data_IF_722177386483
#
_entry.id   IF_722177386483
#
_cell.length_a   1.000
_cell.length_b   1.000
_cell.length_c   1.000
_cell.angle_alpha   90.00
_cell.angle_beta   90.00
_cell.angle_gamma   90.00
#
_symmetry.space_group_name_H-M   'P 1'
#
loop_
_entity.id
_entity.type
_entity.pdbx_description
1 polymer ?
#
# COMPACT_ATOMS: atom_id res chain seq x y z
N UNK A 1 -60.25 17.56 -31.84
CA UNK A 1 -58.96 16.97 -31.11
C UNK A 1 -59.17 16.47 -30.24
N UNK A 2 -58.80 15.04 -30.03
CA UNK A 2 -59.26 14.11 -28.73
C UNK A 2 -58.47 14.55 -27.37
N UNK A 3 -58.85 14.85 -26.46
CA UNK A 3 -57.74 15.34 -25.56
C UNK A 3 -56.99 14.42 -24.73
N UNK A 4 -57.53 12.87 -25.12
CA UNK A 4 -56.82 12.00 -24.74
C UNK A 4 -55.20 11.67 -25.16
N UNK A 5 -55.41 12.57 -26.60
CA UNK A 5 -53.93 12.31 -27.15
C UNK A 5 -52.47 13.52 -27.02
N UNK A 6 -53.33 14.10 -25.95
CA UNK A 6 -52.27 15.57 -25.13
C UNK A 6 -51.93 15.06 -23.91
N UNK A 7 -52.70 14.37 -23.07
CA UNK A 7 -52.55 13.00 -21.76
C UNK A 7 -51.44 12.18 -22.00
N UNK A 8 -51.22 11.37 -23.24
CA UNK A 8 -50.34 11.07 -23.43
C UNK A 8 -49.05 10.97 -24.04
N UNK A 9 -48.99 12.67 -24.04
CA UNK A 9 -47.96 13.12 -24.69
C UNK A 9 -47.07 13.31 -23.43
N UNK A 10 -47.71 14.36 -22.85
CA UNK A 10 -47.46 14.82 -21.25
C UNK A 10 -46.82 13.52 -19.86
N UNK A 11 -47.41 12.75 -20.02
CA UNK A 11 -46.85 11.49 -19.30
C UNK A 11 -45.96 10.77 -20.38
N UNK A 12 -45.40 10.49 -21.89
CA UNK A 12 -44.17 9.76 -22.33
C UNK A 12 -43.10 11.40 -22.00
N UNK A 13 -43.64 12.42 -22.20
CA UNK A 13 -42.29 13.61 -21.71
C UNK A 13 -41.95 13.51 -20.23
N UNK A 14 -43.06 12.89 -18.93
CA UNK A 14 -42.28 13.23 -18.13
C UNK A 14 -41.53 12.21 -17.71
N UNK A 15 -42.22 10.69 -18.15
CA UNK A 15 -41.39 9.56 -18.44
C UNK A 15 -39.96 9.51 -18.56
N UNK A 16 -39.74 9.94 -19.89
CA UNK A 16 -38.31 10.62 -20.43
C UNK A 16 -37.54 11.46 -19.92
N UNK A 17 -38.06 12.37 -18.84
CA UNK A 17 -37.39 13.31 -18.21
C UNK A 17 -37.00 12.23 -16.71
N UNK A 18 -37.65 11.84 -15.76
CA UNK A 18 -37.56 11.09 -15.38
C UNK A 18 -36.39 9.53 -15.55
N UNK A 19 -36.43 9.03 -16.98
CA UNK A 19 -34.98 8.16 -16.77
C UNK A 19 -33.76 9.22 -17.21
N UNK A 20 -34.23 10.69 -17.89
CA UNK A 20 -32.62 10.95 -17.89
C UNK A 20 -32.09 11.53 -16.46
N UNK A 21 -32.75 11.77 -15.47
CA UNK A 21 -32.26 12.17 -14.30
C UNK A 21 -31.89 10.77 -13.56
N UNK A 22 -32.28 9.65 -13.65
CA UNK A 22 -31.29 8.22 -13.07
C UNK A 22 -30.63 7.98 -13.83
N UNK A 23 -29.88 8.41 -14.99
CA UNK A 23 -29.04 8.17 -15.75
C UNK A 23 -27.58 8.80 -15.48
N UNK A 24 -27.84 10.28 -15.00
CA UNK A 24 -27.26 11.55 -14.50
C UNK A 24 -26.89 10.85 -12.99
N UNK A 25 -27.12 10.37 -12.21
CA UNK A 25 -26.70 9.74 -11.21
C UNK A 25 -25.93 8.44 -11.39
N UNK A 26 -25.60 7.88 -11.81
CA UNK A 26 -24.77 6.66 -12.28
C UNK A 26 -23.74 6.94 -12.59
N UNK A 27 -23.26 8.31 -13.20
CA UNK A 27 -21.82 8.71 -13.09
C UNK A 27 -21.02 8.95 -12.40
N UNK A 28 -21.13 8.86 -10.86
CA UNK A 28 -20.26 9.48 -9.89
C UNK A 28 -19.72 8.21 -9.38
N UNK A 29 -18.68 7.48 -10.16
CA UNK A 29 -18.57 6.43 -9.90
C UNK A 29 -17.17 7.02 -9.85
N UNK A 30 -16.87 7.55 -8.45
CA UNK A 30 -15.23 8.46 -8.29
C UNK A 30 -14.46 6.65 -8.33
N UNK A 31 -13.15 7.03 -8.41
CA UNK A 31 -12.13 6.10 -8.32
C UNK A 31 -12.03 5.97 -6.49
N UNK A 32 -11.98 4.94 -6.33
CA UNK A 32 -12.62 4.91 -5.02
C UNK A 32 -11.14 4.10 -4.83
N UNK A 33 -10.05 4.27 -5.51
CA UNK A 33 -8.57 3.48 -5.09
C UNK A 33 -7.39 4.27 -6.14
N UNK A 34 -6.89 4.87 -5.07
CA UNK A 34 -5.42 5.67 -5.30
C UNK A 34 -4.21 4.80 -5.10
N UNK A 35 -3.23 4.40 -6.15
CA UNK A 35 -2.07 3.60 -6.17
C UNK A 35 -1.11 4.32 -6.67
N UNK A 36 0.17 3.77 -6.65
CA UNK A 36 1.69 3.94 -7.21
C UNK A 36 2.13 2.28 -7.76
N UNK A 37 3.02 2.38 -8.73
CA UNK A 37 4.04 1.18 -8.88
C UNK A 37 5.25 1.43 -8.22
N UNK A 38 5.71 2.73 -8.28
CA UNK A 38 6.73 3.16 -7.68
C UNK A 38 7.30 3.86 -6.65
N UNK A 39 5.90 3.12 -5.20
CA UNK A 39 6.46 3.23 -4.03
C UNK A 39 7.78 2.82 -3.81
N UNK A 40 8.82 3.40 -2.39
CA UNK A 40 9.90 2.72 -1.93
C UNK A 40 9.52 2.12 -0.62
N UNK A 41 10.16 1.11 -0.64
CA UNK A 41 10.32 0.19 0.80
C UNK A 41 11.71 0.00 1.01
N UNK A 42 12.45 0.72 2.61
CA UNK A 42 13.76 0.20 2.50
C UNK A 42 13.63 -0.44 3.89
N UNK A 43 14.76 -1.35 3.99
CA UNK A 43 15.03 -1.80 5.67
C UNK A 43 16.86 -1.61 5.96
N UNK A 44 16.42 -1.45 6.96
CA UNK A 44 18.37 -1.24 7.24
C UNK A 44 17.82 -1.78 8.30
N UNK A 45 19.65 -2.45 8.42
CA UNK A 45 20.24 -3.57 9.87
C UNK A 45 21.59 -2.73 10.46
N UNK A 46 20.86 -2.36 11.50
CA UNK A 46 22.24 -1.60 12.21
C UNK A 46 22.95 -2.67 13.69
N UNK A 47 24.45 -2.99 13.36
CA UNK A 47 24.74 -3.45 14.29
C UNK A 47 26.13 -2.59 14.61
N UNK A 48 27.09 -2.96 15.57
CA UNK A 48 28.35 -2.21 16.10
C UNK A 48 29.18 -2.23 14.85
N UNK A 49 29.03 -3.41 14.08
CA UNK A 49 30.23 -3.87 13.42
C UNK A 49 29.86 -3.22 11.80
N UNK A 50 28.90 -3.43 11.60
CA UNK A 50 28.42 -3.04 9.92
C UNK A 50 26.93 -2.57 10.12
N UNK A 51 26.74 -1.67 9.01
CA UNK A 51 25.13 -0.83 8.58
C UNK A 51 24.79 -1.65 7.33
N UNK A 52 23.88 -2.09 7.04
CA UNK A 52 23.13 -2.89 6.07
C UNK A 52 21.68 -2.56 6.21
N UNK A 53 21.72 -1.61 4.31
CA UNK A 53 20.54 -0.75 3.97
C UNK A 53 20.55 -1.21 2.45
N UNK A 54 19.29 -1.61 2.06
CA UNK A 54 18.69 -1.69 0.88
C UNK A 54 17.29 -1.22 0.70
N UNK A 55 16.91 -0.64 -0.71
CA UNK A 55 15.89 0.42 -0.76
C UNK A 55 15.20 -0.60 -1.97
N UNK A 56 13.92 -0.12 -2.71
CA UNK A 56 13.33 -1.30 -3.02
C UNK A 56 12.25 0.11 -4.15
N UNK A 57 12.71 0.64 -4.88
CA UNK A 57 11.50 1.94 -5.09
C UNK A 57 10.29 1.27 -6.49
N UNK A 58 10.19 -0.20 -6.45
CA UNK A 58 9.00 -1.10 -7.62
C UNK A 58 8.24 -1.24 -6.67
N UNK A 59 7.82 -0.92 -5.56
CA UNK A 59 6.46 -1.31 -5.14
C UNK A 59 5.38 -1.01 -5.51
N UNK A 60 4.25 -1.55 -5.41
CA UNK A 60 2.89 -1.16 -5.82
C UNK A 60 2.06 -0.87 -4.65
N UNK A 61 1.86 -0.21 -4.08
CA UNK A 61 0.75 0.40 -2.98
C UNK A 61 -0.42 0.38 -3.94
N UNK A 62 -1.62 0.13 -2.89
CA UNK A 62 -2.96 0.49 -3.19
C UNK A 62 -3.43 0.74 -1.81
N UNK A 63 -4.22 1.80 -2.02
CA UNK A 63 -5.06 2.61 -0.72
C UNK A 63 -6.73 2.87 -1.30
N UNK A 64 -7.39 2.36 -1.03
CA UNK A 64 -8.82 2.19 -0.91
C UNK A 64 -9.18 3.99 -0.12
N UNK A 65 -9.66 4.75 -0.79
CA UNK A 65 -10.49 6.12 0.04
C UNK A 65 -11.25 5.97 0.48
N UNK A 66 -12.45 4.89 0.43
CA UNK A 66 -13.58 4.45 1.07
C UNK A 66 -13.69 4.28 1.93
N UNK A 67 -12.98 2.53 2.05
CA UNK A 67 -12.56 1.53 3.42
C UNK A 67 -11.73 1.91 4.16
N UNK A 68 -10.42 2.33 3.45
CA UNK A 68 -9.00 2.23 4.27
C UNK A 68 -8.55 1.24 4.14
N UNK A 69 -8.77 0.38 3.49
CA UNK A 69 -8.10 -1.02 3.00
C UNK A 69 -6.63 -0.42 2.11
N UNK A 70 -5.67 -1.01 2.52
CA UNK A 70 -4.39 -1.03 1.80
C UNK A 70 -3.52 -2.15 1.91
N UNK A 71 -2.56 -2.14 0.67
CA UNK A 71 -1.97 -3.15 0.62
C UNK A 71 -0.76 -2.69 -0.46
N UNK A 72 0.25 -3.81 -0.14
CA UNK A 72 1.48 -3.74 -0.91
C UNK A 72 1.73 -4.65 -1.58
N UNK A 73 2.51 -4.75 -3.10
CA UNK A 73 2.96 -5.99 -3.21
C UNK A 73 4.70 -5.51 -3.54
N UNK A 74 5.52 -6.36 -3.31
CA UNK A 74 7.06 -5.99 -3.13
C UNK A 74 7.90 -7.28 -4.00
N UNK A 75 8.08 -6.76 -4.98
CA UNK A 75 9.36 -8.04 -5.56
C UNK A 75 10.78 -8.43 -4.76
N UNK A 76 11.00 -9.13 -4.61
CA UNK A 76 11.86 -9.20 -3.14
C UNK A 76 13.08 -8.86 -4.18
N UNK A 77 13.77 -9.54 -5.08
CA UNK A 77 14.36 -9.46 -6.26
C UNK A 77 15.08 -7.90 -6.45
N UNK A 78 13.67 -6.62 -6.30
CA UNK A 78 14.07 -5.51 -6.15
C UNK A 78 14.53 -4.84 -5.01
N UNK A 79 15.20 -5.05 -4.39
CA UNK A 79 15.47 -4.48 -3.32
C UNK A 79 17.11 -4.54 -3.91
N UNK A 80 17.94 -3.56 -3.93
CA UNK A 80 19.28 -2.84 -4.42
C UNK A 80 19.98 -2.27 -3.28
N UNK A 81 21.18 -2.98 -2.70
CA UNK A 81 21.74 -2.86 -2.15
C UNK A 81 23.29 -2.37 -2.47
N UNK A 82 24.33 -1.69 -1.42
CA UNK A 82 25.39 -0.84 -1.85
C UNK A 82 26.50 -1.86 -2.07
N UNK A 83 26.23 -2.91 -1.77
CA UNK A 83 27.34 -4.01 -2.37
C UNK A 83 26.91 -5.11 -3.30
N UNK A 84 27.06 -5.20 -4.06
CA UNK A 84 26.57 -6.59 -5.64
C UNK A 84 26.26 -8.06 -4.22
N UNK A 85 28.12 -8.39 -3.74
CA UNK A 85 27.76 -9.72 -2.72
C UNK A 85 25.99 -9.53 -1.64
N UNK A 86 26.00 -8.31 -1.33
CA UNK A 86 24.97 -8.20 -0.51
C UNK A 86 23.78 -8.80 -0.65
N UNK A 87 23.57 -7.89 -2.46
CA UNK A 87 21.76 -8.33 -2.54
C UNK A 87 22.15 -9.83 -3.44
N UNK A 88 23.20 -10.51 -3.22
CA UNK A 88 23.09 -11.99 -3.85
C UNK A 88 23.00 -12.76 -2.34
N UNK A 89 23.29 -12.42 -1.46
CA UNK A 89 23.05 -13.28 -0.18
C UNK A 89 22.11 -12.93 0.01
N UNK A 90 21.32 -11.50 0.06
CA UNK A 90 20.01 -11.63 0.40
C UNK A 90 19.14 -12.66 -0.79
N UNK A 91 19.19 -12.42 -1.78
CA UNK A 91 18.13 -12.85 -2.78
C UNK A 91 18.51 -14.58 -2.48
N UNK A 92 19.71 -14.96 -1.92
CA UNK A 92 19.80 -16.88 -2.39
C UNK A 92 19.68 -17.45 -0.69
N UNK A 93 20.33 -16.60 0.18
CA UNK A 93 20.36 -17.39 1.31
C UNK A 93 19.16 -16.75 2.51
N UNK A 94 18.67 -14.97 2.61
CA UNK A 94 18.25 -15.37 3.41
C UNK A 94 16.51 -14.70 3.47
N UNK A 95 16.07 -14.28 1.98
CA UNK A 95 14.73 -13.83 1.34
C UNK A 95 14.43 -15.31 0.75
N UNK A 96 15.06 -15.74 -0.10
CA UNK A 96 14.87 -17.24 -0.93
C UNK A 96 14.33 -16.84 -1.81
N UNK A 97 14.48 -15.55 -2.90
CA UNK A 97 13.56 -14.72 -3.97
C UNK A 97 13.28 -15.60 -5.00
N UNK A 98 13.93 -16.59 -5.07
CA UNK A 98 13.22 -17.43 -6.55
C UNK A 98 12.35 -18.64 -5.94
N UNK A 99 12.28 -18.55 -4.62
CA UNK A 99 11.23 -19.54 -4.07
C UNK A 99 9.93 -18.45 -3.34
N UNK A 100 10.29 -17.24 -2.83
CA UNK A 100 9.23 -16.23 -2.29
C UNK A 100 9.76 -15.13 -3.30
N UNK A 101 9.45 -15.04 -4.15
CA UNK A 101 9.50 -13.93 -4.62
C UNK A 101 8.68 -12.62 -4.73
N UNK A 102 7.78 -12.79 -4.02
CA UNK A 102 7.10 -11.73 -3.54
C UNK A 102 7.07 -11.00 -1.85
N UNK A 103 7.41 -10.17 -1.22
CA UNK A 103 6.49 -9.96 -0.14
C UNK A 103 5.69 -9.03 -0.04
N UNK A 104 4.42 -9.04 1.22
CA UNK A 104 3.10 -8.33 0.85
C UNK A 104 2.41 -7.73 2.08
N UNK A 105 1.96 -6.91 1.88
CA UNK A 105 1.39 -6.38 2.85
C UNK A 105 -0.86 -6.27 2.51
N UNK A 106 -1.11 -6.92 3.67
CA UNK A 106 -2.80 -6.46 3.50
C UNK A 106 -3.12 -6.34 4.59
N UNK A 107 -4.02 -5.06 4.50
CA UNK A 107 -4.60 -4.50 5.75
C UNK A 107 -5.80 -3.31 5.63
N UNK A 108 -5.57 -3.04 7.13
CA UNK A 108 -7.08 -1.46 6.80
C UNK A 108 -6.10 -0.45 8.05
N UNK A 109 -6.64 1.04 7.73
CA UNK A 109 -6.10 1.51 8.71
C UNK A 109 -7.44 1.60 9.41
N UNK A 110 -7.05 2.15 10.40
CA UNK A 110 -7.78 1.95 11.29
C UNK A 110 -8.70 3.05 11.95
N UNK A 111 -7.90 4.02 11.78
CA UNK A 111 -8.59 5.69 11.89
C UNK A 111 -9.09 6.05 10.83
N UNK A 112 -9.20 5.79 9.91
CA UNK A 112 -9.47 5.97 8.26
C UNK A 112 -10.50 7.46 8.65
N UNK A 113 -11.62 7.18 9.48
CA UNK A 113 -12.65 8.40 9.30
C UNK A 113 -11.84 9.79 9.52
N UNK A 114 -10.73 9.67 10.46
CA UNK A 114 -9.98 10.60 10.58
C UNK A 114 -9.25 11.76 9.69
N UNK A 115 -9.32 10.15 8.11
CA UNK A 115 -8.05 11.20 7.07
C UNK A 115 -9.20 11.61 6.80
N UNK A 116 -8.99 13.12 6.05
CA UNK A 116 -9.72 13.86 5.11
C UNK A 116 -8.77 14.27 3.82
N UNK A 117 -9.11 13.33 2.88
CA UNK A 117 -8.58 13.40 1.55
C UNK A 117 -8.63 14.37 0.70
N UNK A 118 -9.45 15.73 0.91
CA UNK A 118 -9.58 16.87 0.56
C UNK A 118 -8.58 18.14 1.25
N UNK A 119 -8.61 17.86 2.41
CA UNK A 119 -7.95 18.77 2.68
C UNK A 119 -6.35 18.28 2.90
N UNK A 120 -5.93 19.57 2.89
CA UNK A 120 -4.39 19.44 3.13
C UNK A 120 -3.96 19.32 4.55
N UNK A 121 -2.86 18.12 4.88
CA UNK A 121 -2.56 18.03 6.42
C UNK A 121 -1.93 16.55 6.32
N UNK A 122 -0.92 16.30 7.65
CA UNK A 122 -0.23 15.56 8.03
C UNK A 122 -1.71 14.46 9.27
N UNK A 123 -1.99 13.32 8.77
CA UNK A 123 -3.15 12.54 9.30
C UNK A 123 -2.05 11.35 10.12
N UNK A 124 -2.10 11.14 11.26
CA UNK A 124 -1.43 10.14 11.92
C UNK A 124 -2.32 9.29 12.17
N UNK A 125 -1.94 8.31 11.35
CA UNK A 125 -3.01 7.10 10.87
C UNK A 125 -2.13 5.71 11.82
N UNK A 126 -2.97 4.49 12.44
CA UNK A 126 -2.91 3.53 12.41
C UNK A 126 -2.81 2.34 11.40
N UNK A 127 -2.62 1.22 11.16
CA UNK A 127 -2.36 0.33 10.10
C UNK A 127 -2.34 -1.31 10.74
N UNK A 128 -3.42 -1.86 10.60
CA UNK A 128 -3.17 -3.39 10.98
C UNK A 128 -3.69 -4.46 9.79
N UNK A 129 -2.82 -5.45 10.19
CA UNK A 129 -2.85 -6.29 8.79
C UNK A 129 -1.85 -6.98 8.65
N UNK A 130 -1.96 -8.63 7.96
CA UNK A 130 -1.23 -9.16 7.65
C UNK A 130 -0.21 -8.95 6.73
N UNK A 131 1.41 -9.27 7.28
CA UNK A 131 2.55 -9.01 6.85
C UNK A 131 2.93 -10.03 6.08
N UNK A 132 3.48 -10.71 4.91
CA UNK A 132 3.88 -12.19 4.41
C UNK A 132 5.53 -11.03 3.77
N UNK A 133 6.58 -12.03 4.91
CA UNK A 133 8.02 -12.30 4.26
C UNK A 133 8.28 -13.69 4.25
N UNK A 134 9.41 -13.52 3.34
CA UNK A 134 9.80 -15.17 3.49
C UNK A 134 8.61 -16.37 3.22
N UNK A 135 7.08 -16.41 2.69
CA UNK A 135 6.21 -17.21 2.58
C UNK A 135 5.37 -17.20 3.97
N UNK A 136 6.28 -16.72 5.18
CA UNK A 136 5.40 -16.49 6.72
C UNK A 136 4.56 -15.30 6.84
N UNK A 137 3.35 -15.57 7.14
CA UNK A 137 2.16 -14.24 7.23
C UNK A 137 2.18 -13.78 8.97
N UNK A 138 2.65 -12.36 9.37
CA UNK A 138 2.39 -12.28 10.23
C UNK A 138 1.09 -11.13 10.47
N UNK A 139 0.38 -10.90 11.26
CA UNK A 139 -0.61 -9.76 11.93
C UNK A 139 0.06 -9.36 12.50
N UNK A 140 0.50 -7.71 11.83
CA UNK A 140 0.97 -6.72 12.49
C UNK A 140 0.01 -5.33 12.49
N UNK A 141 1.03 -4.65 13.90
CA UNK A 141 -0.01 -3.61 14.11
C UNK A 141 0.72 -1.97 14.03
N UNK A 142 1.40 -0.70 13.40
CA UNK A 142 2.31 -0.53 12.97
C UNK A 142 1.27 0.98 12.91
N UNK A 143 2.55 2.37 13.34
CA UNK A 143 2.31 3.59 13.14
C UNK A 143 2.41 4.03 11.74
N UNK A 144 1.94 5.13 11.21
CA UNK A 144 2.29 5.79 9.44
C UNK A 144 1.79 6.94 9.83
N UNK A 145 1.39 7.60 8.51
CA UNK A 145 0.85 9.03 8.28
C UNK A 145 0.70 9.20 6.80
N UNK A 146 -0.92 9.46 7.12
CA UNK A 146 -1.36 9.91 5.61
C UNK A 146 -0.98 11.63 5.29
N UNK A 147 0.11 11.52 4.37
CA UNK A 147 0.10 13.10 4.09
C UNK A 147 -0.75 13.60 2.85
N UNK A 148 -1.54 14.68 2.99
CA UNK A 148 -2.39 14.99 2.10
C UNK A 148 -1.61 16.50 1.18
N UNK A 149 -1.62 16.47 -0.02
CA UNK A 149 -0.72 18.49 0.21
C UNK A 149 -1.03 17.92 -1.79
N UNK A 150 -1.86 19.32 -2.09
CA UNK A 150 -2.29 19.61 -3.34
C UNK A 150 -2.81 18.66 -4.26
N UNK A 151 -3.97 17.69 -3.56
CA UNK A 151 -4.71 16.81 -4.22
C UNK A 151 -3.68 15.51 -4.01
N UNK A 152 -2.37 15.18 -4.06
CA UNK A 152 -1.72 14.24 -3.90
C UNK A 152 -2.02 13.63 -2.62
N UNK A 153 -1.65 12.37 -2.72
CA UNK A 153 -1.21 10.96 -1.11
C UNK A 153 -0.11 10.98 -1.12
N UNK A 154 0.35 10.84 -0.10
CA UNK A 154 1.46 10.20 0.66
C UNK A 154 1.03 9.27 1.21
N UNK A 155 1.70 8.41 1.48
CA UNK A 155 1.81 7.22 2.82
C UNK A 155 3.08 6.95 3.44
N UNK A 156 3.34 6.85 4.79
CA UNK A 156 4.64 6.62 5.21
C UNK A 156 4.35 5.93 6.39
N UNK A 157 5.29 5.00 6.94
CA UNK A 157 5.43 4.02 7.80
C UNK A 157 6.88 3.81 8.21
N UNK A 158 7.27 3.59 9.73
CA UNK A 158 8.17 3.40 10.09
C UNK A 158 7.88 1.98 11.62
N UNK A 159 8.35 1.01 11.07
CA UNK A 159 8.52 -0.29 11.91
C UNK A 159 9.61 -0.88 12.20
N UNK A 160 9.35 -2.56 12.73
CA UNK A 160 10.47 -3.15 13.04
C UNK A 160 10.03 -4.57 12.52
N UNK A 161 10.76 -5.38 12.27
CA UNK A 161 10.73 -6.68 11.72
C UNK A 161 11.80 -7.99 12.27
N UNK A 162 11.19 -8.78 13.20
CA UNK A 162 12.35 -9.51 14.21
C UNK A 162 12.65 -10.74 12.59
N UNK A 163 13.75 -11.22 12.76
CA UNK A 163 14.27 -12.13 11.32
C UNK A 163 13.29 -13.45 11.61
N UNK A 164 13.38 -13.87 12.75
CA UNK A 164 13.22 -15.14 13.61
C UNK A 164 11.47 -14.97 13.21
N UNK A 165 10.70 -14.26 13.19
CA UNK A 165 9.40 -14.29 12.74
C UNK A 165 9.06 -14.75 11.81
N UNK A 166 9.80 -14.85 10.62
CA UNK A 166 9.59 -15.37 9.12
C UNK A 166 10.77 -15.91 8.86
N UNK A 167 10.92 -16.75 9.98
CA UNK A 167 11.84 -18.20 9.80
C UNK A 167 12.87 -17.75 8.99
N UNK A 168 13.59 -16.13 8.58
CA UNK A 168 14.98 -16.23 8.36
C UNK A 168 16.30 -16.33 9.48
N UNK A 169 16.90 -17.29 9.05
CA UNK A 169 18.11 -17.45 10.11
C UNK A 169 19.42 -16.25 9.94
N UNK A 170 20.12 -15.72 10.52
CA UNK A 170 21.37 -15.43 10.99
C UNK A 170 22.50 -16.46 10.87
N UNK A 171 23.36 -17.00 9.61
CA UNK A 171 24.21 -17.95 10.01
C UNK A 171 25.42 -17.79 11.13
N UNK A 172 25.82 -17.92 12.34
CA UNK A 172 26.98 -18.15 13.13
C UNK A 172 28.02 -17.39 12.89
N UNK A 173 28.41 -17.20 11.38
CA UNK A 173 29.89 -16.65 10.69
C UNK A 173 29.15 -14.91 10.77
N UNK A 174 28.12 -14.60 10.59
CA UNK A 174 27.98 -13.50 10.24
C UNK A 174 26.75 -12.93 11.49
N UNK A 175 26.70 -13.38 12.03
CA UNK A 175 26.08 -12.93 13.24
C UNK A 175 26.06 -11.66 14.32
N UNK A 176 27.12 -11.35 13.99
CA UNK A 176 27.62 -10.20 15.10
C UNK A 176 27.75 -8.51 13.85
N UNK A 177 26.89 -8.93 12.23
CA UNK A 177 27.28 -8.02 11.41
C UNK A 177 25.44 -7.99 10.88
N UNK A 178 24.95 -8.57 10.82
CA UNK A 178 23.22 -8.67 11.19
C UNK A 178 22.34 -8.35 12.25
N UNK A 179 21.72 -7.75 12.12
CA UNK A 179 20.22 -7.16 13.19
C UNK A 179 19.54 -8.32 13.57
N UNK A 180 19.23 -9.19 14.35
CA UNK A 180 18.02 -9.97 14.76
C UNK A 180 16.74 -8.90 14.26
N UNK A 181 16.97 -7.86 14.04
CA UNK A 181 15.67 -7.32 13.96
C UNK A 181 16.07 -5.50 12.84
N UNK A 182 14.94 -6.15 12.01
CA UNK A 182 15.24 -4.79 11.37
C UNK A 182 14.49 -3.91 11.23
N UNK A 183 14.58 -2.67 10.61
CA UNK A 183 13.75 -1.23 10.91
C UNK A 183 12.99 -1.24 9.20
N UNK A 184 12.19 -1.66 8.79
CA UNK A 184 11.84 -1.38 7.81
C UNK A 184 11.24 0.04 8.11
N UNK A 185 11.03 1.09 6.60
CA UNK A 185 10.29 2.44 6.16
C UNK A 185 9.63 2.24 4.90
N UNK A 186 8.54 3.07 4.97
CA UNK A 186 7.77 3.04 3.58
C UNK A 186 7.57 4.46 3.63
N UNK A 187 7.70 4.94 2.51
CA UNK A 187 7.67 5.95 1.77
C UNK A 187 6.81 5.44 0.18
N UNK A 188 5.10 6.08 -0.19
CA UNK A 188 4.85 5.64 -1.42
C UNK A 188 3.98 7.05 -1.73
N UNK A 189 3.91 7.46 -2.61
CA UNK A 189 3.25 8.82 -3.27
C UNK A 189 2.21 7.88 -3.91
N UNK A 190 0.97 8.06 -3.98
CA UNK A 190 -0.20 7.95 -4.69
C UNK A 190 -0.85 8.83 -5.46
N UNK A 191 -0.32 8.71 -6.74
CA UNK A 191 -0.27 9.39 -7.96
C UNK A 191 -1.48 8.96 -9.06
N UNK A 192 -1.72 7.74 -8.94
CA UNK A 192 -2.46 7.47 -9.84
C UNK A 192 -4.05 7.04 -9.61
N UNK A 193 -5.30 6.82 -10.11
CA UNK A 193 -6.52 6.60 -9.80
C UNK A 193 -7.10 4.97 -10.98
N UNK A 194 -7.44 4.39 -10.18
CA UNK A 194 -8.43 3.23 -10.52
C UNK A 194 -9.67 3.59 -10.70
#
# INVERSE_FOLDING_TARGET
MPVHLIIKLNKMKRLFFAVTITILFAAAGHAQRIFTKNGLVSFFSHTTMEDIKADNNQVLCVLNTQTGELQFSILNKGFHFKKAGMEEHFNEDYIESSKFPKSAFKGIVTDFSKINFTKDGTYPATVKGDLTIHGVTKNILTPGNVNVKDGKVNVTSKFTAKLADYNISIPGAVKNNISPTIEITVNCSLDQKM
#
